data_IF_340187265314
#
_entry.id   IF_340187265314
#
_cell.length_a   1.000
_cell.length_b   1.000
_cell.length_c   1.000
_cell.angle_alpha   90.00
_cell.angle_beta   90.00
_cell.angle_gamma   90.00
#
_symmetry.space_group_name_H-M   'P 1'
#
loop_
_entity.id
_entity.type
_entity.pdbx_description
1 polymer ?
#
# COMPACT_ATOMS: atom_id res chain seq x y z
N UNK A 1 23.39 23.34 8.43
CA UNK A 1 21.77 23.08 7.43
C UNK A 1 21.33 21.71 7.30
N UNK A 2 20.88 20.30 8.11
CA UNK A 2 20.92 19.25 7.28
C UNK A 2 19.68 19.83 6.45
N UNK A 3 19.54 19.63 5.26
CA UNK A 3 18.04 20.24 4.31
C UNK A 3 17.64 18.64 4.62
N UNK A 4 17.13 18.46 4.85
CA UNK A 4 15.99 17.02 4.83
C UNK A 4 16.46 16.49 3.49
N UNK A 5 15.91 15.19 2.84
CA UNK A 5 15.64 14.10 2.35
C UNK A 5 14.74 15.05 1.22
N UNK A 6 14.94 15.55 0.54
CA UNK A 6 13.98 16.32 -0.90
C UNK A 6 12.96 15.18 -1.53
N UNK A 7 13.42 13.65 -1.61
CA UNK A 7 12.23 13.07 -2.35
C UNK A 7 11.43 12.39 -1.25
N UNK A 8 10.06 12.94 -2.02
CA UNK A 8 8.47 12.09 -1.60
C UNK A 8 9.20 10.86 -1.43
N UNK A 9 8.64 10.30 -0.38
CA UNK A 9 8.91 8.50 0.27
C UNK A 9 7.12 8.40 0.82
N UNK A 10 6.89 6.79 0.63
CA UNK A 10 5.48 6.51 1.13
C UNK A 10 6.50 5.37 2.14
N UNK A 11 5.74 5.12 3.30
CA UNK A 11 5.67 3.82 4.28
C UNK A 11 4.72 3.02 4.33
N UNK A 12 4.75 1.75 4.49
CA UNK A 12 3.47 1.24 4.24
C UNK A 12 3.69 0.48 5.86
N UNK A 13 2.53 0.90 7.03
CA UNK A 13 2.23 0.02 8.15
C UNK A 13 1.02 -0.74 8.13
N UNK A 14 0.85 -1.19 9.24
CA UNK A 14 0.02 -1.72 9.62
C UNK A 14 -0.81 -2.28 10.81
N UNK A 15 -1.87 -1.91 10.95
CA UNK A 15 -2.56 -1.93 12.42
C UNK A 15 -2.65 -3.46 12.84
N UNK A 16 -1.75 -4.09 12.91
CA UNK A 16 -1.80 -5.47 13.72
C UNK A 16 -0.19 -5.79 13.80
N UNK A 17 0.37 -4.80 13.41
CA UNK A 17 2.16 -5.35 12.98
C UNK A 17 2.25 -5.71 11.74
N UNK A 18 3.09 -7.13 12.11
CA UNK A 18 3.82 -7.61 11.19
C UNK A 18 3.77 -9.46 10.58
N UNK A 19 3.35 -9.68 12.18
CA UNK A 19 3.64 -11.03 12.84
C UNK A 19 1.87 -11.15 12.46
N UNK A 20 1.58 -12.42 11.19
CA UNK A 20 -0.17 -13.05 11.29
C UNK A 20 0.26 -14.41 11.23
N UNK A 21 -0.85 -14.78 11.72
CA UNK A 21 -1.33 -16.22 11.38
C UNK A 21 -2.35 -16.14 10.49
N UNK A 22 -2.55 -17.06 9.87
CA UNK A 22 -2.81 -17.38 8.40
C UNK A 22 -4.48 -17.51 8.39
N UNK A 23 -4.60 -18.35 9.38
CA UNK A 23 -6.47 -18.56 9.74
C UNK A 23 -7.24 -17.06 10.20
N UNK A 24 -6.57 -16.40 11.22
CA UNK A 24 -6.77 -15.23 11.16
C UNK A 24 -6.41 -14.13 10.21
N UNK A 25 -6.12 -13.71 9.51
CA UNK A 25 -5.70 -13.19 9.30
C UNK A 25 -6.60 -11.88 8.67
N UNK A 26 -6.35 -10.34 9.12
CA UNK A 26 -6.76 -9.36 9.00
C UNK A 26 -6.13 -8.11 9.58
N UNK A 27 -6.36 -6.89 9.06
CA UNK A 27 -5.17 -5.78 9.32
C UNK A 27 -5.90 -4.84 8.22
N UNK A 28 -5.28 -3.39 8.95
CA UNK A 28 -5.56 -2.45 7.85
C UNK A 28 -3.96 -1.90 7.09
N UNK A 29 -3.65 -2.29 6.26
CA UNK A 29 -2.26 -1.46 5.66
C UNK A 29 -3.00 0.03 5.44
N UNK A 30 -1.79 0.46 6.05
CA UNK A 30 -2.02 2.36 5.53
C UNK A 30 -0.72 3.14 5.28
N UNK A 31 -1.50 4.12 4.92
CA UNK A 31 -0.09 4.38 3.46
C UNK A 31 0.48 6.15 5.04
N UNK A 32 2.18 6.22 5.12
CA UNK A 32 1.97 7.42 5.93
C UNK A 32 3.32 8.27 4.75
N UNK A 33 2.92 9.39 4.34
CA UNK A 33 3.96 10.21 3.62
C UNK A 33 4.78 10.98 4.40
N UNK A 34 6.12 11.37 3.45
CA UNK A 34 7.52 12.15 3.66
C UNK A 34 8.01 13.08 2.76
N UNK A 35 7.77 13.96 2.73
CA UNK A 35 8.48 15.13 1.82
C UNK A 35 9.25 16.05 2.58
N UNK A 36 10.71 16.15 2.44
CA UNK A 36 12.05 17.43 2.82
C UNK A 36 11.59 16.48 4.93
N UNK A 37 11.30 15.45 4.81
CA UNK A 37 11.48 14.79 5.95
C UNK A 37 9.95 15.15 6.92
N UNK A 38 9.45 16.02 6.39
CA UNK A 38 8.25 16.39 6.88
C UNK A 38 6.57 15.51 6.51
N UNK A 39 5.84 15.14 7.30
CA UNK A 39 4.59 14.42 7.45
C UNK A 39 3.91 15.33 6.56
N UNK A 40 3.33 14.66 5.39
CA UNK A 40 2.67 15.59 4.51
C UNK A 40 1.56 14.01 4.04
N UNK A 41 1.11 13.31 4.97
CA UNK A 41 0.27 12.09 5.00
C UNK A 41 -1.39 12.96 4.50
N UNK A 42 -1.90 13.76 5.17
CA UNK A 42 -2.81 14.30 4.76
C UNK A 42 -2.83 15.35 3.79
N UNK A 43 -1.72 15.63 3.05
CA UNK A 43 -2.00 16.10 1.83
C UNK A 43 -1.96 15.22 0.22
N UNK A 44 -2.07 13.54 1.24
CA UNK A 44 -2.38 12.74 0.24
C UNK A 44 -3.41 12.57 -0.11
N UNK A 45 -4.16 12.94 -1.37
CA UNK A 45 -5.77 12.36 -1.55
C UNK A 45 -5.59 11.20 -1.85
N UNK A 46 -6.81 10.44 -1.35
CA UNK A 46 -7.62 8.93 -1.39
C UNK A 46 -7.81 8.38 -2.63
N UNK A 47 -7.84 9.53 -3.42
CA UNK A 47 -8.18 9.21 -5.00
C UNK A 47 -6.66 9.17 -5.34
N UNK A 48 -5.93 9.53 -4.96
CA UNK A 48 -4.24 9.68 -5.50
C UNK A 48 -3.32 8.55 -5.06
N UNK A 49 -4.05 7.60 -4.66
CA UNK A 49 -3.48 5.99 -4.16
C UNK A 49 -4.07 4.90 -4.71
N UNK A 50 -3.25 4.44 -5.17
CA UNK A 50 -3.64 2.47 -5.63
C UNK A 50 -2.81 1.79 -5.04
N UNK A 51 -3.48 0.60 -5.41
CA UNK A 51 -2.83 -0.51 -4.91
C UNK A 51 -2.60 -1.79 -6.08
N UNK A 52 -1.59 -2.39 -6.13
CA UNK A 52 -1.63 -3.55 -6.75
C UNK A 52 -1.15 -4.68 -5.55
N UNK A 53 -1.64 -5.84 -5.75
CA UNK A 53 -1.12 -7.23 -5.45
C UNK A 53 -0.88 -8.23 -6.29
N UNK A 54 0.77 -9.22 -6.57
CA UNK A 54 1.03 -9.75 -6.72
C UNK A 54 1.06 -11.54 -6.02
N UNK A 55 -0.01 -12.22 -6.15
CA UNK A 55 -0.02 -13.30 -5.95
C UNK A 55 0.70 -14.69 -7.00
N UNK A 56 1.31 -14.32 -8.24
CA UNK A 56 1.70 -15.02 -9.23
C UNK A 56 0.37 -15.04 -9.85
N UNK A 57 -0.56 -14.72 -9.79
CA UNK A 57 -1.56 -15.14 -10.84
C UNK A 57 -2.57 -13.73 -11.06
N UNK A 58 -1.97 -13.44 -12.05
CA UNK A 58 -2.01 -11.59 -13.24
C UNK A 58 -3.89 -11.73 -13.14
N UNK A 59 -4.76 -13.18 -13.59
CA UNK A 59 -5.87 -12.90 -13.52
C UNK A 59 -6.64 -12.25 -12.20
N UNK A 60 -6.25 -13.35 -11.23
CA UNK A 60 -6.76 -12.83 -9.84
C UNK A 60 -6.30 -11.51 -9.39
N UNK A 61 -4.86 -10.73 -9.60
CA UNK A 61 -4.31 -9.75 -8.93
C UNK A 61 -5.12 -8.59 -9.99
N UNK A 62 -5.42 -8.82 -11.37
CA UNK A 62 -6.46 -7.70 -11.77
C UNK A 62 -7.52 -7.25 -11.24
N UNK A 63 -8.33 -8.51 -11.08
CA UNK A 63 -9.35 -8.85 -10.90
C UNK A 63 -9.73 -8.30 -9.17
N UNK A 64 -8.41 -8.41 -8.19
CA UNK A 64 -8.37 -7.79 -6.98
C UNK A 64 -8.04 -6.26 -6.74
N UNK A 65 -7.18 -5.82 -7.76
CA UNK A 65 -7.11 -4.08 -7.98
C UNK A 65 -8.25 -3.75 -8.33
N UNK A 66 -9.00 -4.12 -9.11
CA UNK A 66 -10.60 -3.74 -9.08
C UNK A 66 -11.22 -3.31 -8.18
N UNK A 67 -11.73 -4.57 -7.19
CA UNK A 67 -11.93 -4.82 -6.11
C UNK A 67 -11.57 -3.74 -4.77
N UNK A 68 -10.58 -3.55 -4.91
CA UNK A 68 -10.13 -2.58 -3.97
C UNK A 68 -9.52 -1.11 -4.50
N UNK A 69 -10.05 -1.07 -5.85
CA UNK A 69 -10.24 0.24 -5.98
C UNK A 69 -10.86 1.28 -5.27
N UNK A 70 -10.02 2.86 -5.07
CA UNK A 70 -10.53 3.91 -4.26
C UNK A 70 -10.44 3.27 -2.75
N UNK A 71 -9.66 2.16 -2.36
CA UNK A 71 -9.20 1.84 -0.71
C UNK A 71 -8.18 3.07 -0.27
N UNK A 72 -7.62 3.59 -1.82
CA UNK A 72 -7.24 5.27 -0.68
C UNK A 72 -6.27 4.67 0.18
N UNK A 73 -5.99 5.39 0.82
CA UNK A 73 -4.65 5.66 2.10
C UNK A 73 -4.56 4.50 3.28
N UNK A 74 -5.83 3.93 3.09
CA UNK A 74 -6.29 2.77 4.24
C UNK A 74 -6.67 1.20 3.06
N UNK A 75 -6.03 0.29 3.43
CA UNK A 75 -6.47 -1.14 2.49
C UNK A 75 -7.07 -1.78 3.65
N UNK A 76 -7.85 -2.03 3.72
CA UNK A 76 -8.26 -3.68 5.00
C UNK A 76 -8.07 -4.81 3.84
N UNK A 77 -7.48 -5.46 4.86
CA UNK A 77 -6.69 -6.96 4.25
C UNK A 77 -7.59 -7.77 5.05
N UNK A 78 -8.28 -8.63 4.62
CA UNK A 78 -8.71 -9.89 5.04
C UNK A 78 -8.14 -11.09 4.36
N UNK A 79 -7.87 -12.47 4.71
CA UNK A 79 -7.91 -14.01 4.22
C UNK A 79 -8.16 -13.75 2.86
N UNK A 80 -9.19 -13.36 2.01
CA UNK A 80 -9.84 -13.22 0.76
C UNK A 80 -8.72 -12.27 -0.14
N UNK A 81 -8.51 -11.15 0.54
CA UNK A 81 -7.27 -10.65 -0.23
C UNK A 81 -6.09 -11.39 -0.29
N UNK A 82 -5.78 -12.82 0.20
CA UNK A 82 -4.53 -13.54 -0.18
C UNK A 82 -5.40 -14.32 -1.60
N UNK A 83 -6.10 -14.10 -1.65
CA UNK A 83 -6.83 -15.28 -2.67
C UNK A 83 -6.68 -16.64 -2.18
N UNK A 84 -8.08 -17.50 -3.06
CA UNK A 84 -8.15 -18.51 -2.94
C UNK A 84 -7.22 -19.72 -2.83
N UNK A 85 -5.87 -19.45 -3.78
CA UNK A 85 -4.53 -20.29 -3.18
C UNK A 85 -4.23 -20.19 -2.04
N UNK A 86 -4.26 -19.05 -0.99
CA UNK A 86 -3.12 -18.41 0.00
C UNK A 86 -2.65 -19.70 0.60
N UNK A 87 -3.21 -20.69 0.94
CA UNK A 87 -3.11 -21.52 1.90
C UNK A 87 -1.37 -22.37 0.94
N UNK A 88 -1.07 -22.38 -0.38
CA UNK A 88 -0.33 -22.34 -1.40
C UNK A 88 0.71 -21.71 -1.83
N UNK A 89 0.35 -20.69 -1.53
CA UNK A 89 1.15 -19.57 -2.17
C UNK A 89 2.57 -19.36 -0.87
N UNK A 90 3.47 -19.31 -1.55
CA UNK A 90 4.85 -18.81 -1.02
C UNK A 90 4.96 -17.70 -0.86
N UNK A 91 4.22 -16.46 -1.37
CA UNK A 91 4.51 -15.03 -1.23
C UNK A 91 3.27 -14.32 -1.51
N UNK A 92 2.93 -13.20 -1.25
CA UNK A 92 1.88 -12.40 -1.41
C UNK A 92 1.91 -10.77 -1.07
N UNK A 93 2.45 -10.22 -2.13
CA UNK A 93 2.71 -8.96 -2.17
C UNK A 93 2.00 -7.83 -2.61
N UNK A 94 1.68 -6.86 -1.74
CA UNK A 94 1.04 -5.36 -1.79
C UNK A 94 1.55 -4.65 -2.15
N UNK A 95 1.78 -3.89 -2.67
CA UNK A 95 2.50 -3.04 -3.36
C UNK A 95 1.47 -1.16 -3.32
N UNK A 96 1.87 -0.47 -2.99
CA UNK A 96 0.94 0.63 -3.08
C UNK A 96 2.18 2.06 -3.47
N UNK A 97 0.83 2.91 -4.65
CA UNK A 97 1.35 3.86 -5.15
C UNK A 97 0.42 5.01 -4.84
N UNK A 98 1.55 5.86 -4.66
CA UNK A 98 1.09 7.13 -4.01
C UNK A 98 1.28 8.79 -5.07
N UNK A 99 0.17 9.49 -5.12
CA UNK A 99 0.80 10.56 -6.08
C UNK A 99 0.56 12.19 -5.31
N UNK A 100 1.34 12.25 -4.68
CA UNK A 100 1.30 14.17 -4.14
C UNK A 100 1.36 14.98 -5.01
N UNK A 101 0.20 16.23 -5.03
CA UNK A 101 0.13 17.17 -5.58
C UNK A 101 0.74 18.51 -4.51
N UNK A 102 1.83 19.11 -5.45
CA UNK A 102 2.31 20.29 -4.73
C UNK A 102 1.90 21.62 -5.96
N UNK A 103 0.71 21.63 -6.01
CA UNK A 103 0.15 22.49 -7.06
C UNK A 103 0.94 23.28 -8.39
N UNK A 104 2.35 22.92 -8.58
CA UNK A 104 2.96 22.92 -9.98
C UNK A 104 3.55 21.66 -10.47
N UNK A 105 3.73 20.65 -9.54
CA UNK A 105 4.38 18.90 -9.82
C UNK A 105 3.84 17.95 -9.15
N UNK A 106 4.01 17.18 -9.62
CA UNK A 106 3.33 15.79 -8.97
C UNK A 106 4.50 15.03 -8.53
N UNK A 107 4.57 14.62 -7.41
CA UNK A 107 5.98 13.52 -6.83
C UNK A 107 5.66 12.51 -6.49
N UNK A 108 5.81 11.50 -6.97
CA UNK A 108 4.77 9.96 -7.04
C UNK A 108 5.91 9.41 -6.09
N UNK A 109 5.81 8.50 -5.49
CA UNK A 109 6.49 6.94 -4.97
C UNK A 109 5.77 6.23 -4.37
N UNK A 110 6.38 4.61 -4.35
CA UNK A 110 5.91 3.50 -4.39
C UNK A 110 6.37 2.99 -3.05
N UNK A 111 6.12 1.62 -2.56
CA UNK A 111 6.64 0.81 -1.47
C UNK A 111 5.73 -0.52 -1.64
N UNK A 112 6.24 -1.38 -1.13
CA UNK A 112 5.56 -2.75 -1.38
C UNK A 112 5.94 -3.43 -0.11
N UNK A 113 4.79 -4.72 0.71
CA UNK A 113 5.11 -5.27 2.14
C UNK A 113 4.70 -6.78 0.85
N UNK A 114 5.84 -7.95 1.78
CA UNK A 114 5.66 -9.01 1.42
C UNK A 114 5.03 -9.94 2.66
N UNK A 115 4.43 -10.46 2.32
CA UNK A 115 3.55 -11.87 3.50
C UNK A 115 3.77 -12.79 2.83
#
# INVERSE_FOLDING_TARGET
MLEGNPEFTIEIGSTKGWYFDIETFSTTLYITGKLYNRDVTDHILDADVSWTRDTGNVSEDNAWAVKRAGAGKNLPLTIDDLGPNYTNMRVCTFKAQALLRDGQQFEVAENFVTF
#
